data_IF_419350851822
#
_entry.id   IF_419350851822
#
_cell.length_a   1.000
_cell.length_b   1.000
_cell.length_c   1.000
_cell.angle_alpha   90.00
_cell.angle_beta   90.00
_cell.angle_gamma   90.00
#
_symmetry.space_group_name_H-M   'P 1'
#
loop_
_entity.id
_entity.type
_entity.pdbx_description
1 polymer ?
#
# COMPACT_ATOMS: atom_id res chain seq x y z
N UNK A 1 4.00 0.35 -11.25
CA UNK A 1 3.12 1.25 -10.45
C UNK A 1 2.93 2.72 -10.53
N UNK A 2 1.82 3.40 -10.37
CA UNK A 2 2.01 4.97 -10.34
C UNK A 2 1.89 5.09 -8.82
N UNK A 3 2.58 5.82 -8.52
CA UNK A 3 2.96 5.81 -7.33
C UNK A 3 2.03 7.04 -6.76
N UNK A 4 1.48 8.08 -6.98
CA UNK A 4 0.63 9.49 -7.48
C UNK A 4 -0.42 8.94 -7.15
N UNK A 5 -0.66 7.51 -7.45
CA UNK A 5 -2.32 7.50 -6.87
C UNK A 5 -2.53 7.57 -5.20
N UNK A 6 -1.58 7.35 -4.16
CA UNK A 6 -1.45 7.10 -2.98
C UNK A 6 -1.75 8.83 -2.62
N UNK A 7 -1.66 9.47 -3.18
CA UNK A 7 -1.66 11.25 -3.15
C UNK A 7 -3.33 11.42 -2.90
N UNK A 8 -3.63 10.68 -3.59
CA UNK A 8 -5.08 11.36 -3.80
C UNK A 8 -6.27 9.76 -2.99
N UNK A 9 -5.51 8.93 -2.23
CA UNK A 9 -5.85 8.44 -1.15
C UNK A 9 -6.04 9.09 0.15
N UNK A 10 -7.43 9.04 0.77
CA UNK A 10 -7.47 9.89 2.00
C UNK A 10 -6.43 9.58 3.02
N UNK A 11 -6.47 8.57 3.18
CA UNK A 11 -5.51 8.03 3.81
C UNK A 11 -4.09 8.56 3.93
N UNK A 12 -3.30 9.15 2.86
CA UNK A 12 -2.15 9.05 2.61
C UNK A 12 -2.26 10.68 2.26
N UNK A 13 -3.27 11.58 2.19
CA UNK A 13 -3.88 12.71 1.73
C UNK A 13 -2.67 14.13 2.78
N UNK A 14 -2.70 13.64 3.99
CA UNK A 14 -2.12 14.01 4.77
C UNK A 14 -0.94 14.30 5.42
N UNK A 15 -0.12 13.46 4.31
CA UNK A 15 1.56 12.97 4.62
C UNK A 15 1.77 14.15 3.55
N UNK A 16 3.11 14.91 4.27
CA UNK A 16 4.20 15.35 3.85
C UNK A 16 5.05 14.72 2.83
N UNK A 17 6.06 15.67 1.89
CA UNK A 17 6.87 14.96 0.93
C UNK A 17 7.73 13.83 1.79
N UNK A 18 8.15 14.17 2.74
CA UNK A 18 9.10 13.08 3.36
C UNK A 18 8.40 11.99 4.03
N UNK A 19 7.36 12.29 4.64
CA UNK A 19 6.75 10.57 5.14
C UNK A 19 5.88 10.12 3.92
N UNK A 20 5.55 10.91 2.58
CA UNK A 20 5.27 10.33 1.81
C UNK A 20 6.82 9.47 0.79
N UNK A 21 7.87 10.08 0.93
CA UNK A 21 8.80 9.47 0.12
C UNK A 21 9.21 8.02 0.98
N UNK A 22 9.26 8.27 2.70
CA UNK A 22 9.45 7.20 3.25
C UNK A 22 8.59 5.96 3.19
N UNK A 23 7.52 6.43 3.08
CA UNK A 23 6.15 5.03 2.80
C UNK A 23 6.39 4.43 1.46
N UNK A 24 6.80 5.43 0.62
CA UNK A 24 6.82 5.11 -0.98
C UNK A 24 8.82 3.73 -0.87
N UNK A 25 9.05 4.51 -0.53
CA UNK A 25 10.95 3.60 -0.44
C UNK A 25 10.54 1.82 0.42
N UNK A 26 9.52 1.86 1.00
CA UNK A 26 9.06 0.76 1.61
C UNK A 26 7.81 0.05 1.45
N UNK A 27 7.49 0.54 0.25
CA UNK A 27 6.12 -0.18 -0.20
C UNK A 27 6.85 -1.13 -1.70
N UNK A 28 6.40 -2.73 -1.49
CA UNK A 28 6.61 -3.72 -2.15
C UNK A 28 5.79 -4.02 -3.33
N UNK A 29 6.14 -4.28 -4.27
CA UNK A 29 4.93 -4.79 -5.54
C UNK A 29 5.10 -6.16 -5.34
N UNK A 30 3.45 -6.46 -5.27
CA UNK A 30 3.01 -7.63 -4.87
C UNK A 30 2.02 -8.18 -6.36
N UNK A 31 2.68 -9.58 -7.08
CA UNK A 31 1.71 -9.40 -8.24
C UNK A 31 0.86 -11.16 -7.76
N UNK A 32 -0.34 -10.79 -8.22
CA UNK A 32 -1.52 -11.24 -7.94
C UNK A 32 -2.09 -12.28 -8.70
N UNK A 33 -2.39 -13.25 -9.23
CA UNK A 33 -2.44 -14.47 -9.80
C UNK A 33 -4.57 -14.11 -9.60
N UNK A 34 -5.14 -14.34 -10.98
CA UNK A 34 -6.64 -14.64 -10.69
C UNK A 34 -7.09 -15.65 -9.69
N UNK A 35 -7.33 -14.95 -9.28
CA UNK A 35 -8.46 -16.29 -7.96
C UNK A 35 -7.63 -16.34 -6.81
N UNK A 36 -6.14 -15.99 -6.61
CA UNK A 36 -5.37 -15.40 -5.71
C UNK A 36 -6.33 -14.74 -4.20
N UNK A 37 -6.04 -15.35 -2.93
CA UNK A 37 -6.31 -14.38 -1.88
C UNK A 37 -5.61 -13.52 -1.56
N UNK A 38 -5.68 -12.98 -0.90
CA UNK A 38 -4.64 -11.68 -0.48
C UNK A 38 -4.54 -11.41 0.64
N UNK A 39 -5.10 -11.71 1.51
CA UNK A 39 -5.22 -11.83 3.09
C UNK A 39 -6.71 -13.08 3.38
N UNK A 40 -6.38 -13.68 5.09
CA UNK A 40 -7.40 -14.48 4.87
C UNK A 40 -8.13 -14.16 6.32
N UNK A 41 -9.39 -14.14 6.74
CA UNK A 41 -9.69 -14.13 8.33
C UNK A 41 -8.84 -14.69 9.18
N UNK A 42 -8.69 -13.84 9.68
CA UNK A 42 -7.45 -14.35 10.86
C UNK A 42 -6.32 -14.24 10.71
N UNK A 43 -5.37 -13.79 9.45
CA UNK A 43 -4.58 -13.55 9.68
C UNK A 43 -3.88 -12.75 10.37
N UNK A 44 -2.69 -12.61 10.43
CA UNK A 44 -1.91 -11.07 11.40
C UNK A 44 -1.72 -9.63 10.50
N UNK A 45 -2.94 -9.20 10.76
CA UNK A 45 -3.08 -7.48 10.02
C UNK A 45 -1.41 -7.01 10.04
N UNK A 46 -0.30 -7.46 9.74
CA UNK A 46 0.53 -6.39 9.94
C UNK A 46 0.73 -5.90 8.61
N UNK A 47 -0.02 -5.85 7.06
CA UNK A 47 0.68 -5.60 6.24
C UNK A 47 -1.05 -4.52 5.64
N UNK A 48 -0.58 -3.50 4.63
CA UNK A 48 -1.65 -2.74 3.94
C UNK A 48 -1.53 -3.18 2.76
N UNK A 49 -2.50 -2.88 1.53
CA UNK A 49 -2.58 -3.33 0.37
C UNK A 49 -3.80 -2.59 -0.29
#
# INVERSE_FOLDING_TARGET
MDIEVLRRAPLFATLDDEAFRLLTDELTEVDLSRGASVFREGDQGDQLY
#
